data_IF_550970505364
#
_entry.id   IF_550970505364
#
_cell.length_a   1.000
_cell.length_b   1.000
_cell.length_c   1.000
_cell.angle_alpha   90.00
_cell.angle_beta   90.00
_cell.angle_gamma   90.00
#
_symmetry.space_group_name_H-M   'P 1'
#
loop_
_entity.id
_entity.type
_entity.pdbx_description
1 polymer ?
#
# COMPACT_ATOMS: atom_id res chain seq x y z
N UNK A 1 37.20 33.84 37.02
CA UNK A 1 36.14 33.60 37.37
C UNK A 1 36.75 32.55 38.88
N UNK A 2 36.03 33.48 39.69
CA UNK A 2 36.53 32.33 41.29
C UNK A 2 35.73 31.12 41.27
N UNK A 3 36.91 30.77 42.50
CA UNK A 3 36.37 28.92 42.58
C UNK A 3 34.93 28.94 42.84
N UNK A 4 34.51 29.69 43.53
CA UNK A 4 32.75 29.36 43.66
C UNK A 4 31.93 29.48 41.87
N UNK A 5 32.20 30.21 41.44
CA UNK A 5 31.80 30.05 39.68
C UNK A 5 31.84 28.87 39.27
N UNK A 6 33.18 28.55 39.20
CA UNK A 6 33.81 27.16 38.83
C UNK A 6 33.08 26.30 39.43
N UNK A 7 32.72 25.99 40.67
CA UNK A 7 31.79 25.24 41.69
C UNK A 7 30.95 24.89 41.09
N UNK A 8 29.74 26.23 40.94
CA UNK A 8 28.29 25.99 40.49
C UNK A 8 28.46 25.98 39.02
N UNK A 9 29.26 26.07 37.95
CA UNK A 9 29.21 25.60 36.66
C UNK A 9 29.69 23.96 36.60
N UNK A 10 30.26 23.73 37.53
CA UNK A 10 30.53 21.71 37.62
C UNK A 10 29.71 21.48 38.15
N UNK A 11 28.73 21.95 38.62
CA UNK A 11 27.39 20.93 39.38
C UNK A 11 26.25 21.33 38.40
N UNK A 12 26.46 22.67 37.84
CA UNK A 12 25.25 22.45 36.93
C UNK A 12 25.66 21.59 35.39
N UNK A 13 26.47 21.42 35.01
CA UNK A 13 27.24 20.48 33.91
C UNK A 13 27.01 18.76 34.49
N UNK A 14 27.46 18.77 35.29
CA UNK A 14 26.74 17.08 36.17
C UNK A 14 25.56 17.17 36.12
N UNK A 15 24.36 18.13 36.22
CA UNK A 15 23.13 17.49 36.56
C UNK A 15 22.54 17.91 35.20
N UNK A 16 22.82 18.80 34.08
CA UNK A 16 22.54 18.28 32.82
C UNK A 16 22.92 17.32 32.28
N UNK A 17 24.19 16.73 32.63
CA UNK A 17 24.40 15.01 31.83
C UNK A 17 24.03 14.28 32.74
N UNK A 18 23.41 14.29 34.06
CA UNK A 18 22.62 13.20 34.92
C UNK A 18 21.16 13.11 33.82
N UNK A 19 20.60 14.59 33.63
CA UNK A 19 19.28 14.56 33.39
C UNK A 19 19.68 13.91 31.68
N UNK A 20 20.55 14.25 30.96
CA UNK A 20 20.67 13.85 29.62
C UNK A 20 21.10 12.48 29.48
N UNK A 21 21.76 11.37 30.57
CA UNK A 21 21.70 10.27 30.46
C UNK A 21 20.51 9.64 30.98
N UNK A 22 19.27 10.46 31.65
CA UNK A 22 18.48 9.73 32.81
C UNK A 22 17.04 9.82 31.11
N UNK A 23 17.10 11.13 30.74
CA UNK A 23 16.32 10.90 29.57
C UNK A 23 16.84 10.38 28.30
N UNK A 24 17.71 10.09 27.90
CA UNK A 24 18.36 8.57 26.91
C UNK A 24 18.31 7.30 27.26
N UNK A 25 18.12 7.03 28.52
CA UNK A 25 17.72 5.79 29.44
C UNK A 25 16.02 5.83 29.00
N UNK A 26 15.59 6.68 29.63
CA UNK A 26 13.99 6.65 29.83
C UNK A 26 13.34 6.41 28.05
N UNK A 27 13.96 7.22 27.42
CA UNK A 27 13.54 7.23 26.10
C UNK A 27 14.29 5.88 25.06
N UNK A 28 15.31 5.72 25.18
CA UNK A 28 16.38 4.30 24.38
C UNK A 28 15.64 3.15 24.89
N UNK A 29 15.73 3.32 26.61
CA UNK A 29 15.29 1.81 26.39
C UNK A 29 14.27 0.95 26.07
N UNK A 30 13.14 1.28 26.06
CA UNK A 30 11.78 1.17 25.64
C UNK A 30 11.78 1.06 23.98
N UNK A 31 12.49 1.50 23.34
CA UNK A 31 12.70 1.59 21.85
C UNK A 31 13.62 0.20 21.64
N UNK A 32 14.85 0.33 22.52
CA UNK A 32 15.40 -0.95 22.42
C UNK A 32 14.90 -2.70 22.95
N UNK A 33 13.57 -2.24 23.51
CA UNK A 33 13.04 -3.54 24.20
C UNK A 33 12.23 -3.76 23.27
N UNK A 34 11.12 -2.60 22.10
CA UNK A 34 10.37 -3.43 21.54
C UNK A 34 11.33 -4.29 20.28
N UNK A 35 12.64 -3.96 20.19
CA UNK A 35 13.36 -4.28 18.94
C UNK A 35 13.81 -5.68 18.91
N UNK A 36 14.12 -5.73 20.19
CA UNK A 36 14.74 -7.04 20.90
C UNK A 36 13.99 -7.87 21.23
N UNK A 37 12.79 -7.42 21.59
CA UNK A 37 11.88 -8.73 22.32
C UNK A 37 10.32 -8.43 21.66
N UNK A 38 9.80 -7.78 20.49
CA UNK A 38 8.86 -7.82 19.95
C UNK A 38 9.34 -9.26 19.01
N UNK A 39 8.62 -10.43 18.94
CA UNK A 39 8.56 -11.33 18.15
C UNK A 39 8.04 -11.15 16.68
N UNK A 40 7.11 -10.11 16.99
CA UNK A 40 6.32 -9.28 15.44
C UNK A 40 7.15 -8.49 14.84
N UNK A 41 7.73 -8.54 13.57
CA UNK A 41 7.91 -7.59 12.84
C UNK A 41 6.56 -6.64 12.53
N UNK A 42 6.72 -5.61 12.37
CA UNK A 42 5.08 -5.06 12.17
C UNK A 42 5.77 -4.37 11.04
N UNK A 43 5.72 -4.07 9.74
CA UNK A 43 5.62 -3.42 8.15
C UNK A 43 5.68 -1.43 8.55
N UNK A 44 5.37 -1.12 9.20
CA UNK A 44 4.62 0.02 9.60
C UNK A 44 6.70 0.72 10.10
N UNK A 45 7.57 -0.08 10.90
CA UNK A 45 8.56 -0.01 11.07
C UNK A 45 9.92 0.08 10.13
N UNK A 46 9.46 -1.07 9.05
CA UNK A 46 10.34 -1.53 8.11
C UNK A 46 10.11 -0.06 7.04
N UNK A 47 9.08 0.10 6.95
CA UNK A 47 9.05 1.37 5.80
C UNK A 47 9.59 2.40 6.15
N UNK A 48 9.36 2.89 7.52
CA UNK A 48 10.06 4.33 8.49
C UNK A 48 11.29 4.24 7.83
N UNK A 49 12.27 2.74 8.54
CA UNK A 49 13.76 2.09 7.85
C UNK A 49 13.76 2.63 6.21
N UNK A 50 12.76 2.20 6.14
CA UNK A 50 13.39 2.44 3.99
C UNK A 50 12.98 4.03 3.70
N UNK A 51 12.32 4.83 4.35
CA UNK A 51 12.02 6.46 4.33
C UNK A 51 13.60 6.99 5.04
N UNK A 52 13.58 6.58 6.31
CA UNK A 52 14.91 7.09 6.41
C UNK A 52 16.32 6.61 5.49
N UNK A 53 16.66 5.39 5.12
CA UNK A 53 18.08 4.92 4.41
C UNK A 53 17.77 5.65 3.52
N UNK A 54 16.64 6.34 2.31
CA UNK A 54 16.51 6.76 1.01
C UNK A 54 16.07 8.86 1.72
N UNK A 55 16.54 9.18 2.84
CA UNK A 55 16.37 10.53 3.17
C UNK A 55 14.67 11.45 3.07
N UNK A 56 13.85 10.04 2.93
CA UNK A 56 12.44 10.49 2.88
C UNK A 56 12.27 10.84 4.12
N UNK A 57 12.70 11.63 5.03
CA UNK A 57 12.32 11.68 6.74
C UNK A 57 11.11 13.29 6.72
N UNK A 58 10.48 12.78 7.12
CA UNK A 58 9.63 14.32 7.96
C UNK A 58 9.74 14.15 8.98
N UNK A 59 9.89 15.25 9.89
CA UNK A 59 9.64 15.57 11.69
C UNK A 59 8.52 14.47 11.97
N UNK A 60 7.52 14.71 11.22
CA UNK A 60 6.72 13.99 12.13
C UNK A 60 6.82 12.16 11.74
N UNK A 61 6.96 12.02 10.45
CA UNK A 61 7.77 10.84 10.02
C UNK A 61 8.14 9.95 11.25
N UNK A 62 9.56 10.40 11.49
CA UNK A 62 10.23 10.12 12.97
C UNK A 62 9.41 10.48 14.28
N UNK A 63 8.63 11.53 14.90
CA UNK A 63 8.24 11.53 16.33
C UNK A 63 6.85 10.66 15.65
N UNK A 64 6.61 10.09 14.92
CA UNK A 64 5.77 8.99 14.69
C UNK A 64 6.36 7.24 15.14
N UNK A 65 7.43 7.23 14.58
CA UNK A 65 8.11 5.98 14.91
C UNK A 65 8.61 6.07 16.09
N UNK A 66 9.29 6.98 16.74
CA UNK A 66 9.54 7.05 18.15
C UNK A 66 8.65 6.36 19.41
N UNK A 67 7.61 7.52 19.21
CA UNK A 67 6.35 7.60 19.82
C UNK A 67 5.98 5.61 19.69
N UNK A 68 5.90 5.19 18.57
CA UNK A 68 5.04 3.93 18.22
C UNK A 68 6.36 2.72 19.07
N UNK A 69 7.47 3.06 18.56
CA UNK A 69 8.24 1.99 19.11
C UNK A 69 8.43 2.40 20.37
N UNK A 70 8.58 3.35 20.84
CA UNK A 70 8.83 3.58 22.91
C UNK A 70 7.80 2.99 23.44
N UNK A 71 6.17 3.27 22.45
CA UNK A 71 4.97 2.80 23.77
C UNK A 71 5.13 1.63 23.48
N UNK A 72 5.25 0.79 22.55
CA UNK A 72 5.03 -0.85 22.13
C UNK A 72 6.15 -0.89 23.30
N UNK A 73 7.31 -0.75 23.24
CA UNK A 73 8.62 -0.75 24.23
C UNK A 73 8.19 -0.84 25.67
N UNK A 74 7.49 -0.23 26.34
CA UNK A 74 6.96 0.41 27.20
C UNK A 74 5.81 -0.41 27.78
N UNK A 75 4.94 -0.76 26.54
CA UNK A 75 3.59 -1.90 26.79
C UNK A 75 4.43 -3.26 27.04
N UNK A 76 5.21 -3.93 26.40
CA UNK A 76 6.20 -5.09 26.61
C UNK A 76 6.91 -5.12 28.04
N UNK A 77 7.17 -4.30 28.64
CA UNK A 77 7.90 -4.63 29.88
C UNK A 77 6.70 -4.66 30.96
N UNK A 78 5.74 -3.79 30.74
CA UNK A 78 4.28 -3.63 31.81
C UNK A 78 3.55 -4.92 31.32
N UNK A 79 3.63 -5.18 30.08
CA UNK A 79 2.09 -6.18 29.94
C UNK A 79 2.88 -7.84 29.80
N UNK A 80 4.25 -7.85 29.48
CA UNK A 80 4.82 -9.22 29.05
C UNK A 80 3.86 -9.89 28.23
N UNK A 81 3.37 -9.56 27.06
CA UNK A 81 2.63 -10.46 26.35
C UNK A 81 3.33 -12.15 26.38
N UNK A 82 2.39 -12.93 26.14
CA UNK A 82 2.92 -14.42 25.80
C UNK A 82 3.53 -14.67 24.63
N UNK A 83 5.00 -15.62 24.72
CA UNK A 83 5.73 -15.43 23.54
C UNK A 83 5.62 -16.91 23.04
N UNK A 84 4.78 -17.79 23.54
CA UNK A 84 4.20 -18.90 23.15
C UNK A 84 2.98 -18.35 21.91
N UNK A 85 3.20 -18.80 21.00
CA UNK A 85 2.48 -18.91 19.46
C UNK A 85 1.24 -19.70 19.92
N UNK A 86 -0.04 -19.67 19.60
CA UNK A 86 -1.07 -20.84 19.30
C UNK A 86 -0.83 -21.39 17.83
N UNK A 87 -1.76 -22.29 18.11
CA UNK A 87 -1.85 -23.09 17.23
C UNK A 87 -2.38 -22.92 15.28
N UNK A 88 -1.61 -22.81 14.29
CA UNK A 88 -1.84 -21.79 12.75
C UNK A 88 -3.08 -22.76 12.72
N UNK A 89 -3.81 -23.24 12.94
CA UNK A 89 -5.85 -23.84 12.62
C UNK A 89 -6.69 -22.83 13.46
N UNK A 90 -6.07 -22.10 14.31
CA UNK A 90 -6.93 -21.22 15.50
C UNK A 90 -6.89 -19.44 15.04
N UNK A 91 -7.72 -19.06 14.37
CA UNK A 91 -7.36 -17.80 13.85
C UNK A 91 -7.56 -16.98 14.50
N UNK A 92 -8.57 -16.71 15.44
CA UNK A 92 -9.02 -16.00 16.45
C UNK A 92 -7.99 -15.63 17.50
N UNK A 93 -7.28 -17.32 17.83
CA UNK A 93 -6.30 -16.98 19.14
C UNK A 93 -4.72 -16.55 18.00
N UNK A 94 -4.59 -16.54 17.47
CA UNK A 94 -3.79 -16.50 16.50
C UNK A 94 -3.74 -14.83 16.43
N UNK A 95 -4.76 -14.19 16.08
CA UNK A 95 -5.33 -12.33 15.99
C UNK A 95 -4.52 -12.22 17.67
N UNK A 96 -5.37 -12.76 18.48
CA UNK A 96 -4.93 -12.38 19.48
C UNK A 96 -3.95 -12.05 20.26
N UNK A 97 -2.87 -13.46 19.97
CA UNK A 97 -1.81 -13.19 20.17
C UNK A 97 -0.74 -12.16 19.29
N UNK A 98 -0.82 -11.73 17.79
CA UNK A 98 -0.28 -11.00 17.35
C UNK A 98 -1.00 -9.49 17.88
N UNK A 99 -2.41 -9.51 18.25
CA UNK A 99 -3.07 -8.13 18.41
C UNK A 99 -2.18 -7.67 20.11
N UNK A 100 -1.60 -8.57 20.97
CA UNK A 100 -1.18 -8.46 22.43
C UNK A 100 0.18 -8.08 21.96
N UNK A 101 1.03 -8.14 20.80
CA UNK A 101 2.12 -7.91 20.32
C UNK A 101 2.26 -6.49 19.57
N UNK A 102 1.18 -6.12 19.18
CA UNK A 102 1.31 -5.11 17.82
C UNK A 102 1.45 -3.86 18.75
N UNK A 103 2.06 -2.63 18.48
CA UNK A 103 2.09 -1.24 18.65
C UNK A 103 0.95 -0.95 19.44
N UNK A 104 0.83 -0.10 20.56
CA UNK A 104 -0.63 1.08 21.00
C UNK A 104 -1.17 1.63 19.78
N UNK A 105 0.43 2.29 19.14
CA UNK A 105 -0.32 2.96 17.76
C UNK A 105 -0.19 1.93 16.62
N UNK A 106 -1.07 1.56 15.80
CA UNK A 106 -0.50 1.02 14.36
C UNK A 106 -1.10 1.88 13.72
N UNK A 107 0.17 2.05 12.95
CA UNK A 107 0.33 3.58 11.53
C UNK A 107 -0.07 3.10 10.34
N UNK A 108 -1.07 2.70 9.98
CA UNK A 108 -2.23 1.75 8.80
C UNK A 108 -1.29 2.59 7.80
N UNK A 109 -0.63 1.67 6.49
CA UNK A 109 0.08 2.58 5.26
C UNK A 109 -0.98 3.00 4.46
N UNK A 110 -1.07 3.87 3.91
CA UNK A 110 -2.22 4.38 2.65
C UNK A 110 -2.53 3.32 1.56
N UNK A 111 -3.72 2.46 1.49
CA UNK A 111 -4.28 2.62 0.09
C UNK A 111 -5.79 1.46 0.48
N UNK A 112 -5.03 0.06 0.67
CA UNK A 112 -6.25 -0.90 0.93
C UNK A 112 -6.26 -0.60 2.63
N UNK A 113 -5.74 -0.48 3.20
CA UNK A 113 -6.20 -0.01 4.50
C UNK A 113 -5.62 -1.57 5.33
N UNK A 114 -4.49 -2.04 4.78
CA UNK A 114 -3.86 -3.27 5.51
C UNK A 114 -3.01 -2.52 6.91
N UNK A 115 -2.74 -3.79 7.77
CA UNK A 115 -1.43 -3.26 8.38
C UNK A 115 -1.38 -4.88 8.55
N UNK A 116 0.43 -4.64 8.11
CA UNK A 116 0.82 -5.83 7.78
C UNK A 116 1.63 -6.26 8.91
N UNK A 117 1.95 -8.17 8.92
CA UNK A 117 2.71 -8.47 9.72
C UNK A 117 3.99 -9.50 9.38
N UNK A 118 5.11 -10.12 9.92
CA UNK A 118 5.66 -11.16 9.68
C UNK A 118 6.47 -11.72 11.36
N UNK A 119 6.04 -12.85 11.42
CA UNK A 119 6.60 -13.22 12.55
C UNK A 119 6.69 -14.39 12.49
N UNK A 120 7.72 -15.53 13.49
CA UNK A 120 8.07 -17.07 13.74
C UNK A 120 6.85 -17.91 14.46
N UNK A 121 5.84 -18.89 14.16
CA UNK A 121 5.21 -19.44 15.15
C UNK A 121 5.60 -21.07 14.85
N UNK A 122 6.38 -21.36 15.80
CA UNK A 122 7.29 -22.93 15.45
C UNK A 122 8.43 -22.40 14.59
N UNK A 123 8.26 -23.71 13.98
CA UNK A 123 9.31 -23.75 12.93
C UNK A 123 8.77 -22.98 11.75
N UNK A 124 7.42 -22.38 11.15
CA UNK A 124 7.44 -21.65 10.54
C UNK A 124 7.43 -20.25 10.09
N UNK A 125 7.83 -19.73 9.32
CA UNK A 125 7.69 -17.87 9.40
C UNK A 125 6.01 -17.66 8.93
N UNK A 126 5.24 -16.56 9.17
CA UNK A 126 4.17 -16.37 8.79
C UNK A 126 4.26 -14.94 8.53
N UNK A 127 3.32 -14.95 7.17
CA UNK A 127 3.49 -13.48 6.78
C UNK A 127 1.82 -13.38 6.95
N UNK A 128 1.38 -12.29 7.22
CA UNK A 128 -0.08 -11.67 7.13
C UNK A 128 -0.61 -10.25 7.04
N UNK A 129 -1.28 -9.87 7.32
CA UNK A 129 -2.49 -8.41 7.81
C UNK A 129 -3.72 -8.25 8.57
N UNK A 130 -3.94 -7.11 9.37
CA UNK A 130 -5.36 -6.78 9.44
C UNK A 130 -5.81 -5.75 8.88
N UNK A 131 -6.88 -5.82 8.16
CA UNK A 131 -7.89 -5.67 7.12
C UNK A 131 -8.33 -4.25 8.16
N UNK A 132 -8.24 -3.19 8.15
CA UNK A 132 -9.13 -2.17 8.73
C UNK A 132 -9.43 -1.19 8.16
N UNK A 133 -10.10 -1.51 6.83
CA UNK A 133 -10.80 -0.94 6.29
C UNK A 133 -12.40 -1.13 6.62
N UNK A 134 -12.70 -1.85 7.22
CA UNK A 134 -13.98 -2.26 8.02
C UNK A 134 -14.29 -2.08 9.10
N UNK A 135 -13.26 -1.40 9.63
CA UNK A 135 -13.31 -0.71 10.81
C UNK A 135 -14.79 -0.11 11.52
N UNK A 136 -14.87 0.85 10.24
CA UNK A 136 -16.33 1.97 10.34
C UNK A 136 -17.38 0.78 10.61
N UNK A 137 -17.59 -0.56 9.78
CA UNK A 137 -19.09 -1.12 9.82
C UNK A 137 -18.62 -2.22 11.37
N UNK A 138 -17.45 -2.01 11.92
CA UNK A 138 -17.59 -2.89 13.85
C UNK A 138 -17.12 -4.00 13.36
N UNK A 139 -16.56 -4.06 11.88
CA UNK A 139 -15.51 -5.28 12.06
C UNK A 139 -13.81 -5.54 11.30
N UNK A 140 -13.46 -6.44 11.83
CA UNK A 140 -11.79 -6.64 11.23
C UNK A 140 -11.65 -8.12 10.84
N UNK A 141 -10.90 -8.04 9.77
CA UNK A 141 -10.64 -8.88 8.99
C UNK A 141 -9.16 -9.07 8.96
N UNK A 142 -8.85 -10.40 9.16
CA UNK A 142 -7.58 -11.13 9.35
C UNK A 142 -7.14 -12.31 8.60
N UNK A 143 -6.02 -12.09 7.62
CA UNK A 143 -5.79 -13.33 6.89
C UNK A 143 -3.77 -13.22 7.19
N UNK A 144 -3.42 -14.60 7.32
CA UNK A 144 -1.85 -14.95 7.34
C UNK A 144 -2.09 -16.80 6.85
N UNK A 145 -0.69 -16.59 6.27
CA UNK A 145 -0.09 -17.87 5.59
C UNK A 145 1.44 -17.88 6.00
N UNK A 146 1.84 -19.27 5.77
CA UNK A 146 3.38 -20.09 6.14
C UNK A 146 3.70 -18.86 5.10
N UNK A 147 5.10 -19.37 4.89
CA UNK A 147 6.76 -19.17 4.07
C UNK A 147 7.35 -20.31 4.52
N UNK A 148 7.35 -21.34 3.07
CA UNK A 148 7.29 -21.16 1.95
C UNK A 148 5.70 -21.72 1.22
N UNK A 149 5.58 -22.49 2.47
CA UNK A 149 4.19 -23.55 1.64
C UNK A 149 2.95 -22.75 1.80
N UNK A 150 2.81 -21.67 1.77
CA UNK A 150 1.34 -20.79 1.21
C UNK A 150 0.62 -21.15 2.03
N UNK A 151 0.36 -21.88 3.04
CA UNK A 151 -1.27 -22.62 3.86
C UNK A 151 -1.85 -20.93 4.11
N UNK A 152 -3.00 -20.71 3.50
CA UNK A 152 -3.44 -19.20 4.06
C UNK A 152 -4.62 -20.03 5.14
N UNK A 153 -4.81 -19.57 6.16
CA UNK A 153 -5.92 -18.91 7.03
C UNK A 153 -6.42 -17.56 7.23
N UNK A 154 -7.70 -17.66 7.36
CA UNK A 154 -8.54 -16.04 7.84
C UNK A 154 -9.19 -16.41 8.83
N UNK A 155 -10.03 -14.66 9.44
CA UNK A 155 -11.15 -14.83 9.93
C UNK A 155 -11.81 -13.38 9.97
N UNK A 156 -12.76 -13.36 9.94
CA UNK A 156 -13.74 -11.63 10.50
C UNK A 156 -14.16 -11.77 11.25
N UNK A 157 -13.67 -10.89 12.43
CA UNK A 157 -14.02 -10.82 13.73
C UNK A 157 -15.07 -9.52 13.99
N UNK A 158 -15.81 -9.68 14.49
CA UNK A 158 -17.09 -8.60 15.24
C UNK A 158 -17.17 -8.31 16.35
N UNK A 159 -18.19 -7.77 17.32
CA UNK A 159 -18.51 -7.74 18.45
C UNK A 159 -18.92 -9.01 19.39
N UNK A 160 -19.66 -9.99 18.17
CA UNK A 160 -19.80 -11.09 18.71
C UNK A 160 -18.32 -12.20 19.52
N UNK A 161 -16.85 -11.55 18.70
CA UNK A 161 -15.55 -12.06 18.88
C UNK A 161 -15.20 -11.45 19.84
N UNK A 162 -15.96 -10.41 20.78
CA UNK A 162 -15.16 -9.64 21.46
C UNK A 162 -14.47 -8.33 21.27
N UNK A 163 -14.62 -8.16 19.86
CA UNK A 163 -14.11 -6.74 18.62
C UNK A 163 -15.16 -5.57 19.45
N UNK A 164 -14.12 -4.57 19.82
CA UNK A 164 -14.99 -3.03 20.05
C UNK A 164 -14.36 -2.27 19.09
N UNK A 165 -15.17 -1.57 18.88
CA UNK A 165 -14.47 -0.77 17.60
C UNK A 165 -14.72 1.03 18.16
N UNK A 166 -14.07 2.04 18.60
CA UNK A 166 -14.84 3.31 18.61
C UNK A 166 -14.51 4.04 17.66
N UNK A 167 -15.08 4.55 16.69
CA UNK A 167 -14.83 5.89 16.27
C UNK A 167 -14.31 6.84 16.88
N UNK A 168 -12.92 7.70 17.05
CA UNK A 168 -12.57 8.85 17.05
C UNK A 168 -12.75 10.21 15.78
N UNK A 169 -12.74 9.67 15.20
CA UNK A 169 -12.94 10.57 13.93
C UNK A 169 -12.66 9.90 12.39
N UNK A 170 -12.33 10.85 11.20
CA UNK A 170 -12.22 9.83 10.10
C UNK A 170 -11.04 8.75 9.90
N UNK A 171 -10.15 8.70 9.99
CA UNK A 171 -9.00 8.19 10.38
C UNK A 171 -8.59 7.57 11.31
N UNK A 172 -9.15 7.74 12.75
CA UNK A 172 -8.51 7.24 13.84
C UNK A 172 -9.68 6.55 14.53
N UNK A 173 -9.34 5.33 14.71
CA UNK A 173 -9.91 4.43 15.53
C UNK A 173 -9.47 3.65 16.67
N UNK A 174 -10.27 3.46 17.89
CA UNK A 174 -9.10 3.26 19.33
C UNK A 174 -10.04 1.57 18.78
N UNK A 175 -9.61 0.19 18.82
CA UNK A 175 -10.30 -0.96 19.17
C UNK A 175 -9.55 -1.87 20.25
N UNK A 176 -11.05 -2.31 20.43
CA UNK A 176 -10.25 -3.30 22.02
C UNK A 176 -10.70 -4.72 21.26
N UNK A 177 -9.94 -5.31 21.85
CA UNK A 177 -10.04 -7.07 21.71
C UNK A 177 -9.39 -7.73 22.71
N UNK A 178 -10.72 -8.28 23.66
CA UNK A 178 -9.80 -8.84 25.36
C UNK A 178 -9.48 -8.34 26.10
N UNK A 179 -9.87 -7.39 26.31
CA UNK A 179 -9.23 -6.08 27.76
C UNK A 179 -8.10 -5.68 26.82
N UNK A 180 -7.70 -6.05 25.37
CA UNK A 180 -6.28 -4.78 24.65
C UNK A 180 -6.86 -4.09 24.04
N UNK A 181 -6.51 -2.95 24.16
CA UNK A 181 -6.89 -1.61 23.12
C UNK A 181 -5.55 -1.16 22.54
N UNK A 182 -6.01 -0.80 21.10
CA UNK A 182 -5.12 -0.21 20.21
C UNK A 182 -5.49 0.98 19.63
N UNK A 183 -4.80 1.48 18.74
CA UNK A 183 -5.06 2.98 18.27
C UNK A 183 -4.51 2.88 17.00
N UNK A 184 -5.59 2.94 15.82
CA UNK A 184 -5.13 2.40 14.32
C UNK A 184 -5.40 3.98 13.74
N UNK A 185 -4.36 4.45 13.50
CA UNK A 185 -4.13 5.45 12.10
C UNK A 185 -3.97 5.06 10.62
N UNK A 186 -5.70 5.69 10.23
CA UNK A 186 -5.43 5.46 8.83
C UNK A 186 -5.00 6.42 8.25
N UNK A 187 -4.51 6.16 6.43
CA UNK A 187 -3.89 7.32 5.67
C UNK A 187 -4.76 8.55 5.59
N UNK A 188 -4.53 9.55 5.71
CA UNK A 188 -5.17 10.53 5.97
C UNK A 188 -5.52 10.29 3.96
N UNK A 189 -6.92 11.17 4.00
CA UNK A 189 -7.28 10.99 2.32
C UNK A 189 -6.87 12.45 1.72
N UNK A 190 -6.11 12.45 0.68
CA UNK A 190 -5.80 13.92 0.18
C UNK A 190 -6.61 13.86 -0.77
N UNK A 191 -7.81 15.29 -0.27
CA UNK A 191 -8.33 15.28 -1.29
C UNK A 191 -8.20 16.17 -2.74
N UNK A 192 -6.77 16.53 -2.98
CA UNK A 192 -6.27 16.99 -3.76
C UNK A 192 -5.14 16.36 -4.46
N UNK A 193 -4.54 16.49 -5.82
CA UNK A 193 -3.63 15.66 -6.31
C UNK A 193 -2.33 16.47 -5.63
N UNK A 194 -1.07 16.06 -5.23
CA UNK A 194 0.08 16.35 -5.28
C UNK A 194 0.38 17.32 -6.34
N UNK A 195 0.77 18.53 -5.77
CA UNK A 195 1.79 19.54 -6.82
C UNK A 195 2.55 19.34 -8.39
N UNK A 196 3.18 18.48 -7.60
CA UNK A 196 4.43 17.64 -8.17
C UNK A 196 4.10 16.70 -9.33
N UNK A 197 2.82 16.57 -9.48
CA UNK A 197 2.06 15.78 -10.40
C UNK A 197 1.70 16.57 -11.84
N UNK A 198 2.07 16.90 -12.83
CA UNK A 198 1.31 16.75 -14.07
C UNK A 198 0.07 16.14 -14.55
N UNK A 199 -1.06 16.33 -14.98
CA UNK A 199 -2.11 15.98 -15.49
C UNK A 199 -2.29 16.56 -17.33
N UNK A 200 -2.62 15.76 -17.67
CA UNK A 200 -3.01 15.96 -19.57
C UNK A 200 -4.27 16.09 -19.74
N UNK A 201 -5.09 16.94 -20.25
CA UNK A 201 -6.44 17.44 -20.38
C UNK A 201 -7.18 16.08 -20.63
N UNK A 202 -6.82 15.37 -20.61
CA UNK A 202 -7.55 13.91 -21.10
C UNK A 202 -7.37 12.81 -19.68
N UNK A 203 -7.15 13.56 -18.59
CA UNK A 203 -6.49 13.32 -17.67
C UNK A 203 -7.42 13.21 -16.14
N UNK A 204 -7.67 12.36 -15.35
CA UNK A 204 -8.35 12.58 -14.18
C UNK A 204 -7.41 11.63 -12.86
N UNK A 205 -7.16 13.13 -12.10
CA UNK A 205 -6.53 12.75 -10.56
C UNK A 205 -7.66 11.60 -9.88
N UNK A 206 -7.51 10.43 -9.62
CA UNK A 206 -7.70 9.42 -8.65
C UNK A 206 -7.37 9.83 -7.50
N UNK A 207 -6.38 9.45 -7.13
CA UNK A 207 -6.03 9.04 -5.21
C UNK A 207 -4.48 8.74 -5.58
N UNK A 208 -4.22 9.11 -4.48
CA UNK A 208 -2.64 8.56 -4.34
C UNK A 208 -2.33 7.16 -3.38
N UNK A 209 -1.48 6.11 -3.93
CA UNK A 209 -1.11 5.37 -3.53
C UNK A 209 0.61 5.73 -3.05
N UNK A 210 0.44 4.59 -1.98
CA UNK A 210 1.80 4.80 -1.35
C UNK A 210 2.20 2.84 -1.33
N UNK A 211 2.87 2.30 -2.31
CA UNK A 211 3.04 0.85 -1.72
C UNK A 211 3.54 0.36 -1.14
N UNK A 212 3.88 -0.89 -0.90
CA UNK A 212 4.56 -1.81 0.30
C UNK A 212 5.81 -1.49 -0.14
N UNK A 213 6.52 -1.13 -0.98
CA UNK A 213 7.93 -0.89 -1.52
C UNK A 213 8.23 0.03 -1.06
N UNK A 214 7.49 1.20 -0.56
CA UNK A 214 7.80 2.58 0.05
C UNK A 214 7.95 3.58 -1.42
N UNK A 215 7.23 3.31 -2.13
CA UNK A 215 7.36 3.82 -3.58
C UNK A 215 6.16 4.66 -3.41
N UNK A 216 5.51 5.99 -3.51
CA UNK A 216 4.44 6.61 -3.99
C UNK A 216 4.19 7.12 -5.24
N UNK A 217 2.79 6.85 -5.53
CA UNK A 217 1.97 7.36 -6.99
C UNK A 217 0.74 7.69 -6.64
N UNK A 218 0.81 8.59 -8.06
CA UNK A 218 -0.72 8.96 -7.64
C UNK A 218 -1.28 8.17 -9.21
N UNK A 219 -2.49 7.60 -8.56
CA UNK A 219 -3.38 6.66 -9.78
C UNK A 219 -3.70 7.82 -10.66
N UNK A 220 -4.38 7.89 -12.08
CA UNK A 220 -4.79 8.65 -12.84
C UNK A 220 -5.39 8.04 -13.88
N UNK A 221 -6.59 8.02 -13.98
CA UNK A 221 -7.55 7.69 -14.59
C UNK A 221 -7.23 8.46 -16.32
N UNK A 222 -7.24 7.89 -17.25
CA UNK A 222 -6.91 8.76 -18.45
C UNK A 222 -8.58 8.21 -19.55
N UNK A 223 -9.29 9.20 -19.38
CA UNK A 223 -10.65 9.30 -20.24
C UNK A 223 -10.37 9.24 -21.66
N UNK A 224 -9.89 9.35 -22.41
CA UNK A 224 -9.85 9.04 -23.75
C UNK A 224 -9.56 7.57 -24.38
N UNK A 225 -8.09 6.84 -23.24
CA UNK A 225 -8.53 5.51 -23.64
C UNK A 225 -9.18 4.15 -22.54
N UNK A 226 -9.62 5.15 -21.73
CA UNK A 226 -10.51 5.12 -20.67
C UNK A 226 -9.28 3.72 -19.94
N UNK A 227 -8.27 3.68 -19.41
CA UNK A 227 -6.99 3.18 -18.85
C UNK A 227 -6.65 3.96 -17.48
N UNK A 228 -6.15 3.31 -16.50
CA UNK A 228 -5.43 3.62 -15.67
C UNK A 228 -3.74 4.18 -15.49
N UNK A 229 -3.42 4.62 -15.09
CA UNK A 229 -1.93 4.97 -14.85
C UNK A 229 -1.16 5.26 -13.41
N UNK A 230 -0.26 4.79 -13.20
CA UNK A 230 0.52 5.18 -11.58
C UNK A 230 1.81 5.64 -12.42
N UNK A 231 1.85 6.68 -11.60
CA UNK A 231 2.75 8.23 -12.21
C UNK A 231 3.33 8.03 -10.56
N UNK A 232 4.53 8.31 -10.49
CA UNK A 232 5.45 8.61 -9.68
C UNK A 232 5.31 9.63 -8.90
N UNK A 233 4.85 9.74 -7.95
CA UNK A 233 4.50 11.22 -6.61
C UNK A 233 6.34 11.26 -5.93
N UNK A 234 6.63 12.68 -6.34
CA UNK A 234 8.29 12.39 -6.08
C UNK A 234 7.84 13.65 -4.75
N UNK A 235 6.83 14.01 -4.42
CA UNK A 235 6.79 15.22 -3.54
C UNK A 235 7.19 15.38 -1.98
N UNK A 236 7.69 13.86 -1.47
CA UNK A 236 8.24 13.84 -0.16
C UNK A 236 9.98 13.00 -0.13
N UNK A 237 10.27 12.91 -1.70
CA UNK A 237 11.21 12.39 -2.29
C UNK A 237 10.98 10.63 -2.72
N UNK A 238 11.99 10.47 -3.33
CA UNK A 238 11.88 8.93 -4.24
C UNK A 238 12.70 8.41 -3.00
N UNK A 239 12.42 7.22 -2.47
CA UNK A 239 12.98 6.09 -1.94
C UNK A 239 13.28 5.16 -2.61
N UNK A 240 14.58 4.87 -3.90
CA UNK A 240 14.71 4.40 -5.01
C UNK A 240 16.08 5.29 -5.40
N UNK A 241 16.97 4.65 -5.76
CA UNK A 241 17.73 4.67 -6.91
C UNK A 241 17.29 4.57 -8.30
N UNK A 242 16.74 5.68 -8.95
CA UNK A 242 16.78 5.37 -10.38
C UNK A 242 17.85 5.36 -11.35
N UNK A 243 17.67 4.82 -11.93
CA UNK A 243 18.95 4.51 -12.99
C UNK A 243 18.54 4.82 -14.61
N UNK A 244 19.66 5.26 -15.90
CA UNK A 244 19.00 4.76 -17.41
C UNK A 244 18.78 3.58 -17.83
N UNK A 245 17.60 3.15 -18.01
CA UNK A 245 17.37 2.25 -18.78
C UNK A 245 16.93 2.02 -20.37
N UNK A 246 17.69 2.75 -20.87
CA UNK A 246 17.63 3.19 -22.52
C UNK A 246 17.49 4.78 -21.96
N UNK A 247 16.74 5.25 -23.24
CA UNK A 247 17.11 6.64 -23.58
C UNK A 247 15.99 7.27 -22.94
N UNK A 248 14.50 6.54 -22.70
CA UNK A 248 13.16 6.99 -22.35
C UNK A 248 12.56 6.31 -21.08
N UNK A 249 13.63 5.79 -20.08
CA UNK A 249 13.12 5.06 -19.44
C UNK A 249 14.33 4.69 -18.20
N UNK A 250 13.44 4.75 -17.15
CA UNK A 250 14.30 4.66 -15.70
C UNK A 250 14.17 3.03 -15.06
N UNK A 251 14.88 2.73 -14.39
CA UNK A 251 14.86 1.33 -13.58
C UNK A 251 15.03 1.75 -12.42
N UNK A 252 14.57 1.21 -11.21
CA UNK A 252 14.81 1.42 -9.80
C UNK A 252 15.71 0.58 -9.65
N UNK A 253 17.11 0.48 -9.01
CA UNK A 253 18.40 -0.68 -8.44
C UNK A 253 17.52 -1.54 -7.37
N UNK A 254 16.63 -1.07 -6.29
CA UNK A 254 15.85 -1.87 -5.35
C UNK A 254 14.77 -2.79 -5.73
N UNK A 255 13.43 -2.11 -6.19
CA UNK A 255 12.29 -2.61 -6.81
C UNK A 255 12.28 -2.98 -8.10
N UNK A 256 12.96 -2.73 -8.97
CA UNK A 256 13.13 -3.38 -10.35
C UNK A 256 11.96 -2.67 -11.30
N UNK A 257 11.24 -1.43 -10.49
CA UNK A 257 10.40 -1.06 -10.91
C UNK A 257 11.04 -0.05 -12.54
N UNK A 258 10.24 -0.48 -13.13
CA UNK A 258 10.59 0.41 -14.89
C UNK A 258 10.04 1.39 -15.22
N UNK A 259 9.96 2.77 -15.23
CA UNK A 259 9.73 3.91 -15.82
C UNK A 259 9.70 4.57 -16.98
N UNK A 260 8.64 5.08 -17.55
CA UNK A 260 9.04 5.75 -19.04
C UNK A 260 8.94 7.29 -18.34
N UNK A 261 10.14 8.38 -18.81
CA UNK A 261 9.95 9.81 -18.38
C UNK A 261 8.92 10.47 -19.78
N UNK A 262 8.73 10.79 -19.05
CA UNK A 262 7.47 11.89 -19.81
C UNK A 262 8.42 12.94 -19.97
N UNK A 263 8.58 13.35 -20.69
CA UNK A 263 9.49 15.04 -20.28
C UNK A 263 8.86 16.12 -20.61
N UNK A 264 7.38 15.77 -21.44
CA UNK A 264 6.19 16.80 -21.82
C UNK A 264 5.95 17.20 -20.81
N UNK A 265 5.26 16.42 -19.50
CA UNK A 265 4.95 16.85 -18.58
C UNK A 265 5.51 16.55 -17.30
N UNK A 266 6.64 16.68 -17.58
CA UNK A 266 7.98 16.56 -16.50
C UNK A 266 7.64 14.99 -15.26
N UNK A 267 7.33 13.94 -16.02
CA UNK A 267 6.74 13.02 -14.85
C UNK A 267 7.44 11.71 -15.05
N UNK A 268 7.05 10.43 -13.83
CA UNK A 268 7.24 8.95 -14.52
C UNK A 268 6.38 8.34 -14.55
N UNK A 269 6.21 7.52 -15.32
CA UNK A 269 5.13 6.29 -15.29
C UNK A 269 5.25 5.28 -14.94
N UNK A 270 5.43 4.31 -14.11
CA UNK A 270 5.27 3.34 -13.65
C UNK A 270 4.92 2.32 -15.58
N UNK A 271 5.60 1.49 -15.77
CA UNK A 271 5.44 0.95 -17.12
C UNK A 271 6.00 -1.01 -17.11
N UNK A 272 6.83 -1.09 -16.13
CA UNK A 272 7.06 -2.50 -15.82
C UNK A 272 7.36 -2.94 -13.77
N UNK A 273 6.76 -4.26 -13.83
CA UNK A 273 7.36 -4.62 -12.20
C UNK A 273 7.68 -5.62 -12.66
N UNK A 274 8.67 -6.50 -12.20
CA UNK A 274 9.45 -7.86 -11.86
C UNK A 274 8.18 -8.75 -11.84
N UNK A 275 7.95 -10.04 -12.60
CA UNK A 275 7.02 -10.94 -12.66
C UNK A 275 7.98 -11.75 -11.40
N UNK A 276 8.86 -12.19 -11.08
CA UNK A 276 9.62 -12.77 -10.18
C UNK A 276 8.90 -11.79 -8.64
N UNK A 277 9.17 -10.68 -9.17
CA UNK A 277 8.10 -10.59 -6.95
C UNK A 277 7.08 -10.10 -7.06
N UNK A 278 6.00 -10.35 -8.02
CA UNK A 278 4.84 -10.51 -8.31
C UNK A 278 4.58 -12.42 -7.95
N UNK A 279 5.19 -13.05 -8.52
CA UNK A 279 5.56 -14.64 -8.11
C UNK A 279 5.57 -14.80 -6.77
N UNK A 280 6.30 -13.87 -5.69
CA UNK A 280 7.15 -14.38 -4.51
C UNK A 280 5.69 -13.71 -3.78
N UNK A 281 5.25 -12.56 -3.98
CA UNK A 281 4.28 -11.63 -3.50
C UNK A 281 5.09 -11.08 -2.54
N UNK A 282 5.86 -10.53 -3.15
CA UNK A 282 6.99 -9.59 -2.31
C UNK A 282 6.62 -8.22 -2.39
N UNK A 283 6.93 -7.23 -1.10
CA UNK A 283 7.11 -5.91 -1.37
C UNK A 283 7.42 -5.43 -2.52
N UNK A 284 7.90 -5.65 -3.69
CA UNK A 284 7.92 -5.14 -4.86
C UNK A 284 7.20 -6.02 -6.27
N UNK A 285 5.88 -5.95 -5.88
CA UNK A 285 5.01 -6.76 -6.39
C UNK A 285 4.26 -5.82 -7.18
N UNK A 286 4.42 -4.35 -6.94
CA UNK A 286 4.09 -3.14 -7.47
C UNK A 286 2.64 -2.83 -6.80
N UNK A 287 2.01 -2.10 -7.18
CA UNK A 287 1.26 -1.13 -6.70
C UNK A 287 -0.07 -1.53 -7.02
N UNK A 288 -0.25 -2.76 -7.92
CA UNK A 288 -1.48 -3.17 -8.29
C UNK A 288 -2.52 -3.53 -7.72
N UNK A 289 -2.32 -4.11 -6.52
CA UNK A 289 -3.33 -4.53 -5.40
C UNK A 289 -4.02 -2.85 -4.22
N UNK A 290 -2.92 -1.84 -4.35
CA UNK A 290 -3.04 -1.16 -3.29
C UNK A 290 -4.29 -0.35 -4.12
N UNK A 291 -5.11 -0.22 -4.27
CA UNK A 291 -6.58 0.52 -5.08
C UNK A 291 -6.75 0.97 -3.30
N UNK A 292 -7.05 2.49 -3.45
CA UNK A 292 -7.84 3.05 -2.17
C UNK A 292 -9.09 2.78 -2.15
N UNK A 293 -9.57 2.06 -0.52
CA UNK A 293 -10.76 1.39 -0.42
C UNK A 293 -11.92 2.13 -0.50
N UNK A 294 -11.14 3.60 -0.22
CA UNK A 294 -12.71 4.87 0.35
C UNK A 294 -12.76 5.42 -1.16
N UNK A 295 -12.46 5.42 -1.96
CA UNK A 295 -12.60 5.76 -3.58
C UNK A 295 -14.20 5.33 -4.15
N UNK A 296 -14.53 5.97 -5.23
CA UNK A 296 -15.81 5.72 -5.46
C UNK A 296 -15.31 5.39 -7.39
N UNK A 297 -15.26 4.38 -7.69
CA UNK A 297 -14.39 3.79 -9.02
C UNK A 297 -15.11 3.16 -9.67
N UNK A 298 -16.13 3.22 -9.41
CA UNK A 298 -17.02 1.98 -10.17
C UNK A 298 -17.09 2.32 -11.70
N UNK A 299 -17.46 3.46 -12.37
CA UNK A 299 -17.51 3.69 -13.35
C UNK A 299 -16.40 3.63 -14.35
N UNK A 300 -15.39 4.36 -13.97
CA UNK A 300 -14.00 4.30 -14.55
C UNK A 300 -13.28 2.72 -14.22
N UNK A 301 -14.06 1.77 -13.68
CA UNK A 301 -13.89 0.60 -13.56
C UNK A 301 -14.12 -0.57 -14.22
N UNK A 302 -15.23 0.09 -14.54
CA UNK A 302 -16.47 -0.77 -15.72
C UNK A 302 -15.41 -0.11 -17.08
N UNK A 303 -15.11 1.09 -17.21
CA UNK A 303 -14.47 1.57 -18.32
C UNK A 303 -13.75 0.83 -19.15
N UNK A 304 -12.33 0.63 -17.75
CA UNK A 304 -11.02 0.25 -17.51
C UNK A 304 -10.95 -1.25 -17.64
N UNK A 305 -12.07 -1.81 -17.37
CA UNK A 305 -11.92 -3.30 -16.62
C UNK A 305 -14.14 -3.60 -17.16
N UNK A 306 -13.99 -4.17 -18.45
CA UNK A 306 -15.41 -4.20 -18.63
C UNK A 306 -15.89 -5.33 -17.89
N UNK A 307 -14.95 -6.31 -17.63
CA UNK A 307 -14.89 -7.89 -17.38
C UNK A 307 -15.87 -7.40 -15.87
N UNK A 308 -15.69 -6.60 -15.21
CA UNK A 308 -15.95 -6.05 -13.74
C UNK A 308 -17.19 -5.66 -13.54
N UNK A 309 -18.15 -5.45 -15.09
CA UNK A 309 -19.94 -5.45 -14.93
C UNK A 309 -20.30 -6.70 -15.38
N UNK A 310 -19.78 -8.12 -15.75
CA UNK A 310 -20.22 -9.34 -15.61
C UNK A 310 -20.73 -9.88 -14.05
N UNK A 311 -22.25 -10.46 -14.62
CA UNK A 311 -23.17 -11.48 -13.10
C UNK A 311 -23.35 -10.49 -12.33
N UNK A 312 -22.93 -10.41 -10.96
CA UNK A 312 -23.73 -8.76 -9.97
C UNK A 312 -22.78 -7.47 -10.25
N UNK A 313 -21.43 -7.73 -10.67
CA UNK A 313 -21.13 -6.46 -10.92
C UNK A 313 -19.72 -6.25 -9.92
N UNK A 314 -19.51 -4.60 -9.41
CA UNK A 314 -18.58 -4.66 -8.26
C UNK A 314 -19.33 -3.78 -7.76
N UNK A 315 -18.85 -3.41 -6.48
CA UNK A 315 -19.54 -1.88 -5.54
C UNK A 315 -18.46 -0.72 -5.95
N UNK A 316 -18.94 0.23 -5.63
CA UNK A 316 -18.39 1.18 -5.78
C UNK A 316 -17.02 1.70 -5.35
N UNK A 317 -16.29 0.79 -4.80
CA UNK A 317 -14.90 0.89 -4.45
C UNK A 317 -14.07 -0.26 -5.40
N UNK A 318 -15.05 -1.25 -6.39
CA UNK A 318 -14.26 -2.44 -7.00
C UNK A 318 -14.24 -3.73 -6.28
N UNK A 319 -14.84 -3.98 -5.09
CA UNK A 319 -15.49 -5.18 -4.56
C UNK A 319 -16.24 -5.70 -5.06
N UNK A 320 -16.15 -7.43 -5.64
CA UNK A 320 -17.08 -8.40 -6.66
C UNK A 320 -18.40 -8.34 -5.18
N UNK A 321 -20.08 -7.86 -5.56
CA UNK A 321 -20.61 -8.24 -4.78
C UNK A 321 -21.22 -9.47 -4.40
N UNK A 322 -21.04 -10.17 -5.14
CA UNK A 322 -20.95 -12.30 -4.86
C UNK A 322 -20.09 -13.02 -4.74
N UNK A 323 -18.69 -12.22 -4.70
CA UNK A 323 -17.68 -13.02 -4.32
C UNK A 323 -17.18 -12.91 -2.74
N UNK A 324 -16.51 -13.42 -2.02
CA UNK A 324 -15.47 -12.69 -0.59
C UNK A 324 -15.74 -11.70 -0.80
N UNK A 325 -15.88 -11.06 0.03
CA UNK A 325 -15.22 -9.05 0.75
C UNK A 325 -13.99 -8.73 0.18
N UNK A 326 -13.11 -10.14 0.55
CA UNK A 326 -11.59 -9.83 0.17
C UNK A 326 -11.16 -9.87 -1.29
N UNK A 327 -12.28 -10.15 -2.31
CA UNK A 327 -11.95 -9.97 -3.61
C UNK A 327 -12.25 -8.70 -4.40
N UNK A 328 -11.34 -8.39 -4.33
CA UNK A 328 -11.55 -6.80 -5.36
C UNK A 328 -10.59 -6.82 -6.77
N UNK A 329 -11.05 -5.95 -7.56
CA UNK A 329 -10.31 -5.67 -8.31
C UNK A 329 -9.02 -5.35 -8.15
N UNK A 330 -7.68 -6.09 -8.84
CA UNK A 330 -6.53 -5.22 -9.07
C UNK A 330 -6.26 -4.41 -10.43
N UNK A 331 -5.88 -3.09 -9.78
CA UNK A 331 -5.41 -1.95 -10.89
C UNK A 331 -3.93 -2.09 -11.35
N UNK A 332 -4.03 -2.89 -12.35
CA UNK A 332 -2.46 -2.86 -12.92
C UNK A 332 -1.67 -2.34 -14.11
N UNK A 333 -1.57 -1.15 -14.06
CA UNK A 333 -1.59 -0.29 -15.41
C UNK A 333 0.01 -0.64 -15.58
N UNK A 334 0.63 -1.22 -15.92
CA UNK A 334 2.00 -1.67 -15.86
C UNK A 334 2.12 -3.22 -16.75
N UNK A 335 3.23 -3.64 -16.92
CA UNK A 335 3.94 -4.69 -17.67
C UNK A 335 4.37 -5.59 -16.36
N UNK A 336 4.30 -6.72 -17.00
CA UNK A 336 5.05 -7.91 -15.77
C UNK A 336 5.88 -8.47 -16.57
N UNK A 337 7.13 -7.93 -16.15
CA UNK A 337 8.65 -8.69 -16.83
C UNK A 337 9.20 -9.73 -16.25
N UNK A 338 9.61 -10.72 -17.23
CA UNK A 338 10.26 -11.91 -16.63
C UNK A 338 12.22 -11.53 -16.67
N UNK A 339 12.73 -10.99 -17.83
CA UNK A 339 13.21 -10.46 -18.04
C UNK A 339 13.61 -8.64 -18.40
N UNK A 340 14.59 -8.00 -17.58
CA UNK A 340 14.45 -6.28 -18.22
C UNK A 340 14.89 -6.08 -19.32
N UNK A 341 15.24 -7.27 -20.29
CA UNK A 341 15.78 -6.88 -21.47
C UNK A 341 14.73 -7.37 -22.67
N UNK A 342 13.92 -8.16 -22.36
CA UNK A 342 12.40 -8.71 -22.72
C UNK A 342 11.60 -7.52 -22.76
N UNK A 343 11.22 -6.76 -21.56
CA UNK A 343 10.58 -5.49 -21.03
C UNK A 343 11.07 -4.12 -22.32
N UNK A 344 12.38 -4.44 -22.31
CA UNK A 344 13.20 -2.89 -23.57
C UNK A 344 12.58 -3.13 -24.69
N UNK A 345 13.08 -4.50 -25.01
CA UNK A 345 12.81 -4.75 -26.43
C UNK A 345 11.31 -4.00 -26.65
N UNK A 346 10.18 -4.57 -25.49
CA UNK A 346 8.89 -4.62 -26.01
C UNK A 346 8.45 -3.02 -26.07
N UNK A 347 8.74 -2.36 -25.06
CA UNK A 347 8.69 -0.96 -24.85
C UNK A 347 9.40 -0.17 -26.25
N UNK A 348 10.99 -0.72 -26.80
CA UNK A 348 11.22 0.36 -27.58
C UNK A 348 10.71 0.24 -29.25
N UNK A 349 9.97 -1.25 -29.11
CA UNK A 349 8.86 -1.48 -30.57
C UNK A 349 7.35 -0.90 -30.54
N UNK A 350 7.05 0.14 -29.48
CA UNK A 350 6.02 0.87 -29.37
C UNK A 350 6.26 2.24 -29.81
N UNK A 351 5.58 2.48 -31.32
CA UNK A 351 5.67 3.38 -31.77
C UNK A 351 5.27 4.56 -31.27
N UNK A 352 6.37 5.74 -30.94
CA UNK A 352 6.08 7.13 -30.28
C UNK A 352 5.40 8.19 -31.34
N UNK A 353 5.25 7.81 -32.73
CA UNK A 353 4.20 8.37 -33.74
C UNK A 353 2.96 8.75 -32.97
N UNK A 354 2.29 7.91 -32.14
CA UNK A 354 0.90 7.91 -32.27
C UNK A 354 0.72 8.87 -31.08
N UNK A 355 -1.09 8.93 -30.97
CA UNK A 355 -1.38 10.20 -30.07
C UNK A 355 -0.76 9.66 -28.40
N UNK A 356 -0.65 10.66 -27.79
CA UNK A 356 -0.12 10.51 -26.66
C UNK A 356 -0.54 9.62 -25.47
N UNK A 357 -1.53 9.41 -25.35
CA UNK A 357 -2.78 8.85 -24.71
C UNK A 357 -2.36 7.37 -25.34
N UNK A 358 -2.53 7.25 -26.47
CA UNK A 358 -2.41 5.88 -26.96
C UNK A 358 -1.16 5.45 -26.89
N UNK A 359 0.05 5.88 -27.10
CA UNK A 359 1.35 5.88 -26.65
C UNK A 359 1.66 5.08 -24.76
N UNK A 360 0.94 6.00 -23.81
CA UNK A 360 0.95 5.81 -22.33
C UNK A 360 -0.14 4.53 -22.28
N UNK A 361 -0.99 4.49 -23.04
CA UNK A 361 -1.89 3.04 -22.79
C UNK A 361 -1.12 1.56 -23.49
N UNK A 362 -0.18 2.10 -24.82
CA UNK A 362 0.46 1.18 -25.60
C UNK A 362 1.74 0.08 -24.08
N UNK A 363 2.27 1.23 -23.61
CA UNK A 363 3.07 0.80 -22.31
C UNK A 363 2.87 0.66 -21.27
N UNK A 364 1.70 0.81 -21.09
CA UNK A 364 1.30 0.22 -19.21
C UNK A 364 0.11 -0.56 -19.74
N UNK A 365 -0.08 -1.03 -20.64
CA UNK A 365 -1.49 -2.63 -21.15
C UNK A 365 -1.29 -3.70 -20.32
N UNK A 366 -1.77 -4.21 -19.50
CA UNK A 366 -1.93 -5.01 -18.74
C UNK A 366 -2.02 -6.56 -19.19
N UNK A 367 -0.95 -7.24 -19.06
CA UNK A 367 -0.42 -8.30 -19.72
C UNK A 367 -1.74 -9.18 -19.91
N UNK A 368 -2.53 -9.16 -19.17
CA UNK A 368 -3.99 -10.39 -19.63
C UNK A 368 -5.00 -9.57 -21.15
N UNK A 369 -4.94 -8.22 -21.08
CA UNK A 369 -5.74 -7.71 -21.72
C UNK A 369 -5.39 -7.71 -23.24
N UNK A 370 -5.44 -9.30 -23.70
CA UNK A 370 -4.90 -9.39 -24.98
C UNK A 370 -6.40 -8.95 -25.90
N UNK A 371 -6.42 -8.67 -26.96
CA UNK A 371 -7.76 -8.46 -28.41
C UNK A 371 -8.43 -9.73 -27.85
N UNK A 372 -8.02 -10.88 -27.97
CA UNK A 372 -9.53 -12.15 -28.01
C UNK A 372 -9.74 -12.54 -26.59
N UNK A 373 -9.25 -11.72 -25.36
CA UNK A 373 -9.43 -12.12 -24.22
C UNK A 373 -10.91 -10.97 -24.42
N UNK A 374 -10.38 -9.57 -24.91
CA UNK A 374 -11.35 -8.27 -24.54
C UNK A 374 -13.14 -8.80 -25.32
N UNK A 375 -12.54 -9.54 -26.65
CA UNK A 375 -13.64 -9.49 -27.67
C UNK A 375 -14.79 -10.60 -26.88
N UNK A 376 -14.00 -11.71 -26.02
CA UNK A 376 -14.81 -12.58 -25.51
C UNK A 376 -15.53 -12.44 -23.92
N UNK A 377 -15.00 -11.37 -23.42
CA UNK A 377 -15.38 -10.35 -22.26
C UNK A 377 -17.05 -9.16 -23.04
N UNK A 378 -16.74 -8.52 -24.65
CA UNK A 378 -17.54 -8.17 -24.92
C UNK A 378 -19.17 -9.09 -24.98
N UNK A 379 -18.32 -10.27 -25.62
CA UNK A 379 -19.49 -11.33 -26.26
C UNK A 379 -20.37 -11.63 -25.00
N UNK A 380 -19.78 -11.84 -23.61
CA UNK A 380 -20.56 -12.09 -22.48
C UNK A 380 -21.56 -11.18 -22.37
N UNK A 381 -21.00 -9.77 -22.21
CA UNK A 381 -21.78 -8.71 -21.70
C UNK A 381 -22.64 -8.12 -22.82
N UNK A 382 -22.92 -8.75 -24.28
CA UNK A 382 -23.97 -8.61 -24.93
C UNK A 382 -24.76 -9.63 -24.49
N UNK A 383 -24.43 -10.95 -23.87
CA UNK A 383 -25.36 -12.18 -23.89
C UNK A 383 -25.82 -11.90 -22.47
N UNK A 384 -25.62 -11.20 -21.22
CA UNK A 384 -25.97 -10.31 -20.40
C UNK A 384 -26.89 -8.81 -20.44
N UNK A 385 -26.93 -8.66 -21.15
CA UNK A 385 -27.52 -7.55 -22.30
C UNK A 385 -26.81 -6.43 -21.25
N UNK A 386 -25.66 -5.93 -21.01
CA UNK A 386 -24.85 -5.08 -20.16
C UNK A 386 -24.35 -4.13 -21.13
N UNK A 387 -24.37 -4.53 -22.57
CA UNK A 387 -23.30 -3.74 -23.57
C UNK A 387 -23.61 -2.13 -23.44
N UNK A 388 -25.41 -2.46 -23.79
CA UNK A 388 -25.53 -0.90 -23.66
C UNK A 388 -25.35 -0.13 -22.03
N UNK A 389 -24.94 -0.13 -21.25
CA UNK A 389 -24.49 0.14 -19.74
C UNK A 389 -22.86 0.75 -20.15
N UNK A 390 -22.38 0.32 -20.75
CA UNK A 390 -20.98 0.22 -20.91
C UNK A 390 -20.70 1.85 -22.03
N UNK A 391 -21.91 1.65 -23.02
CA UNK A 391 -21.81 2.71 -24.05
C UNK A 391 -22.59 4.08 -23.77
N UNK A 392 -23.31 3.85 -22.15
CA UNK A 392 -23.77 4.89 -21.20
C UNK A 392 -22.71 5.41 -21.08
N UNK A 393 -21.84 4.75 -20.33
CA UNK A 393 -20.65 5.89 -19.83
C UNK A 393 -19.59 5.73 -20.51
N UNK A 394 -19.43 5.52 -21.67
CA UNK A 394 -18.47 6.09 -22.68
C UNK A 394 -19.14 7.60 -23.34
N UNK A 395 -18.08 8.13 -23.73
CA UNK A 395 -18.52 9.44 -24.51
C UNK A 395 -18.59 8.91 -26.06
N UNK A 396 -19.28 9.61 -26.92
CA UNK A 396 -19.97 9.52 -28.00
C UNK A 396 -18.87 9.13 -29.15
N UNK A 397 -17.47 10.01 -28.65
CA UNK A 397 -16.36 9.67 -29.50
C UNK A 397 -15.79 8.56 -29.30
N UNK A 398 -15.80 7.50 -28.01
CA UNK A 398 -15.14 6.42 -27.39
C UNK A 398 -16.16 5.65 -28.00
N UNK A 399 -17.09 5.64 -28.61
CA UNK A 399 -18.02 4.35 -29.63
C UNK A 399 -17.30 4.34 -30.46
N UNK A 400 -16.58 4.98 -31.50
CA UNK A 400 -16.24 4.95 -33.05
C UNK A 400 -14.32 3.97 -32.54
N UNK A 401 -14.25 4.26 -31.75
CA UNK A 401 -12.56 3.61 -31.34
C UNK A 401 -12.38 2.27 -30.50
N UNK A 402 -13.59 2.10 -29.50
CA UNK A 402 -13.52 1.32 -29.17
C UNK A 402 -14.56 -0.04 -29.63
N UNK A 403 -14.81 0.41 -31.26
CA UNK A 403 -15.55 -0.58 -31.90
C UNK A 403 -14.96 -1.11 -33.14
N UNK A 404 -14.17 -0.60 -33.77
CA UNK A 404 -12.93 -1.20 -34.94
C UNK A 404 -13.98 -0.89 -35.92
N UNK A 405 -14.39 0.35 -36.28
CA UNK A 405 -14.23 0.40 -37.59
C UNK A 405 -13.24 1.42 -38.38
#
# INVERSE_FOLDING_TARGET
MSERARAIVDRCVRFVAGMACALTMCAGIPIAVHFASNPVRWHQFDLALVDWRYGNVTLSSVATFIDSAWSSGVQILLSRPSREPPPLDEPSKVFRYLFAWMPPRGVVLPTEGFYYFRTRMGDNEVWGNFRVADLSKGMLSFAYFTVPDKTVWSSNLGSEDGLVVDRLDEVTFDVEFHGVSRRFLLPERPATRPLAVDLAPDEEYVGTIHDESGMRFTLVFNRNTSVFYDVLDPTDGVPETLEPFGEKFLIGRRTGFVFYVDELWHRHLLVGVSLESVKRNDFFDGPGDQVPFYLDLREKLYLAYPQTLLGAGIDDHGVYLEKPQWMRIAICPYLRYASPWELRERLTAVDDAVERSALWTALTKEWWNTPDWRAGIYSDLEKEGKLEVLSTLTSPAEAREAFGE
#
